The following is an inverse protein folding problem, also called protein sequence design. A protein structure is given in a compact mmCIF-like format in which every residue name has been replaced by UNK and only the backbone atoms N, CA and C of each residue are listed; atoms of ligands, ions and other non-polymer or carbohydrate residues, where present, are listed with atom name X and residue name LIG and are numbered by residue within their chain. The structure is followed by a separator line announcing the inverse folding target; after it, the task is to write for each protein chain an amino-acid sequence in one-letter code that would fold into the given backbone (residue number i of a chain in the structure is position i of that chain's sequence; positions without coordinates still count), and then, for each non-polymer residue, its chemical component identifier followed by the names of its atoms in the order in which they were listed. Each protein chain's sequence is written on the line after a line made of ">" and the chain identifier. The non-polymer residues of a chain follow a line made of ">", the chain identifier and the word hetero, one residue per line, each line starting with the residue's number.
data_IF_340637145527
#
_entry.id   IF_340637145527
#
_cell.length_a   1.000
_cell.length_b   1.000
_cell.length_c   1.000
_cell.angle_alpha   90.00
_cell.angle_beta   90.00
_cell.angle_gamma   90.00
#
_symmetry.space_group_name_H-M   'P 1'
#
loop_
_entity.id
_entity.type
_entity.pdbx_description
1 polymer ?
#
# COMPACT_ATOMS: atom_id res chain seq x y z
N UNK A 1 10.65 -17.11 1.63
CA UNK A 1 11.07 -15.84 1.79
C UNK A 1 11.25 -14.77 0.67
N UNK A 2 10.61 -13.26 0.87
CA UNK A 2 10.52 -12.56 -0.14
C UNK A 2 11.91 -12.29 -0.49
N UNK A 3 12.37 -11.85 -1.56
CA UNK A 3 13.97 -10.87 -1.72
C UNK A 3 13.75 -9.78 -1.73
N UNK A 4 14.61 -8.78 -1.02
CA UNK A 4 14.56 -7.43 -0.69
C UNK A 4 15.07 -7.08 -2.20
N UNK A 5 15.11 -5.70 -2.29
CA UNK A 5 15.04 -4.71 -3.32
C UNK A 5 16.59 -4.53 -3.80
N UNK A 6 17.14 -4.71 -4.73
CA UNK A 6 18.56 -4.70 -5.52
C UNK A 6 19.04 -3.31 -5.32
N UNK A 7 18.09 -2.32 -4.86
CA UNK A 7 18.90 -1.01 -4.55
C UNK A 7 18.40 -0.62 -3.23
N UNK A 8 17.50 -1.15 -2.46
CA UNK A 8 17.25 -0.38 -1.15
C UNK A 8 17.23 -1.95 -0.02
N UNK A 9 18.35 -2.18 0.65
CA UNK A 9 18.28 -3.58 1.51
C UNK A 9 17.50 -3.64 2.56
N UNK A 10 16.23 -2.19 2.35
CA UNK A 10 15.32 -2.17 4.14
C UNK A 10 13.79 -2.20 3.22
N UNK A 11 13.83 -2.42 1.89
CA UNK A 11 12.29 -2.40 1.05
C UNK A 11 12.19 -3.80 -0.15
N UNK A 12 10.80 -4.05 -0.03
CA UNK A 12 10.90 -5.34 -0.73
C UNK A 12 10.06 -4.72 -2.03
N UNK A 13 9.69 -3.26 -1.96
CA UNK A 13 9.55 -2.59 -3.22
C UNK A 13 10.33 -2.40 -4.45
N UNK A 14 9.28 -3.04 -5.73
CA UNK A 14 10.56 -2.90 -6.86
C UNK A 14 11.19 -1.61 -7.16
N UNK A 15 11.14 -0.75 -6.54
CA UNK A 15 11.32 0.71 -6.93
C UNK A 15 12.58 0.99 -8.41
N UNK A 16 13.07 0.35 -8.53
CA UNK A 16 13.68 0.16 -9.80
C UNK A 16 13.42 -0.25 -11.48
N UNK A 17 11.67 -0.49 -10.62
CA UNK A 17 11.10 -1.10 -11.76
C UNK A 17 10.18 -0.01 -12.24
N UNK A 18 9.16 0.36 -10.91
CA UNK A 18 7.96 1.19 -11.27
C UNK A 18 8.28 2.34 -9.98
N UNK A 19 8.18 3.56 -9.77
CA UNK A 19 8.18 4.12 -8.55
C UNK A 19 6.72 4.98 -8.83
N UNK A 20 6.37 5.22 -7.73
CA UNK A 20 4.89 5.77 -7.15
C UNK A 20 5.55 7.57 -7.32
N UNK A 21 4.78 8.59 -8.58
CA UNK A 21 4.73 9.64 -8.48
C UNK A 21 3.63 10.31 -7.75
N UNK A 22 2.59 9.63 -7.01
CA UNK A 22 1.18 10.82 -6.32
C UNK A 22 0.75 9.45 -5.02
N UNK A 23 0.26 10.13 -4.39
CA UNK A 23 -0.41 9.23 -3.33
C UNK A 23 -1.27 9.79 -3.41
N UNK A 24 -2.99 9.84 -3.43
CA UNK A 24 -3.85 10.10 -2.63
C UNK A 24 -4.49 9.17 -1.56
N UNK A 25 -4.54 9.80 -0.21
CA UNK A 25 -5.53 9.05 0.85
C UNK A 25 -6.47 9.54 1.26
N UNK A 26 -7.49 8.54 1.00
CA UNK A 26 -8.39 8.61 1.65
C UNK A 26 -8.98 7.85 3.34
N UNK A 27 -8.88 8.53 4.19
CA UNK A 27 -8.87 7.75 5.60
C UNK A 27 -9.83 8.18 6.38
N UNK A 28 -10.42 7.25 6.95
CA UNK A 28 -11.37 7.30 8.09
C UNK A 28 -10.69 6.91 9.79
N UNK A 29 -10.59 7.62 10.45
CA UNK A 29 -9.85 7.16 11.82
C UNK A 29 -10.90 6.99 12.80
N UNK A 30 -10.76 5.53 13.37
CA UNK A 30 -11.38 5.08 14.14
C UNK A 30 -10.44 4.93 15.25
N UNK A 31 -11.40 5.56 16.39
CA UNK A 31 -10.74 5.73 17.72
C UNK A 31 -11.41 4.59 18.10
N UNK A 32 -12.36 3.85 18.57
CA UNK A 32 -12.83 3.19 18.73
C UNK A 32 -12.24 1.45 18.57
N UNK A 33 -12.19 1.75 17.32
CA UNK A 33 -11.25 -0.04 16.89
C UNK A 33 -10.15 0.26 16.63
N UNK A 34 -9.02 1.90 17.29
CA UNK A 34 -7.99 1.79 16.96
C UNK A 34 -7.20 1.61 15.48
N UNK A 35 -7.86 2.16 14.46
CA UNK A 35 -7.74 1.58 12.52
C UNK A 35 -8.11 2.83 12.09
N UNK A 36 -7.18 3.37 11.18
CA UNK A 36 -7.18 3.95 9.78
C UNK A 36 -7.95 2.88 8.62
N UNK A 37 -9.13 3.37 8.55
CA UNK A 37 -9.60 2.48 7.09
C UNK A 37 -10.21 3.64 6.10
N UNK A 38 -9.05 2.71 4.86
CA UNK A 38 -9.90 3.58 3.61
C UNK A 38 -9.19 2.85 2.05
N UNK A 39 -8.53 3.82 1.65
CA UNK A 39 -7.48 3.83 0.79
C UNK A 39 -5.95 4.14 0.44
N UNK A 40 -5.79 3.95 -0.28
CA UNK A 40 -4.55 4.90 -0.65
C UNK A 40 -4.43 4.19 -2.66
N UNK A 41 -4.46 5.50 -2.86
CA UNK A 41 -4.30 5.62 -4.51
C UNK A 41 -3.02 5.69 -4.67
N UNK A 42 -2.27 5.17 -5.56
CA UNK A 42 -0.81 5.59 -5.99
C UNK A 42 -1.06 5.40 -7.83
N UNK A 43 -0.37 6.88 -7.75
CA UNK A 43 -0.04 7.02 -9.58
C UNK A 43 1.30 6.17 -9.57
N UNK A 44 1.24 5.70 -10.38
CA UNK A 44 2.86 4.67 -10.64
C UNK A 44 3.13 4.96 -11.83
N UNK A 45 4.09 5.01 -12.37
CA UNK A 45 5.27 5.12 -13.33
C UNK A 45 6.24 4.32 -13.90
N UNK A 46 5.60 3.45 -14.75
CA UNK A 46 7.32 2.47 -14.85
C UNK A 46 8.45 3.24 -15.47
N UNK A 47 9.37 2.30 -14.70
CA UNK A 47 10.80 3.28 -14.89
C UNK A 47 11.73 2.23 -15.67
N UNK A 48 11.75 0.40 -16.73
CA UNK A 48 11.58 -0.27 -17.21
C UNK A 48 10.75 -0.65 -18.26
N UNK A 49 10.44 -1.15 -19.45
CA UNK A 49 9.73 -1.98 -19.97
C UNK A 49 9.83 -3.31 -19.33
N UNK A 50 8.64 -3.70 -19.58
CA UNK A 50 8.25 -5.10 -19.26
C UNK A 50 7.64 -5.52 -17.79
N UNK A 51 7.40 -4.40 -17.60
CA UNK A 51 6.62 -4.15 -16.03
C UNK A 51 5.72 -5.13 -15.56
N UNK A 52 5.58 -6.20 -15.15
CA UNK A 52 4.30 -7.16 -14.66
C UNK A 52 3.60 -6.97 -13.23
N UNK A 53 4.79 -6.42 -12.62
CA UNK A 53 4.07 -6.30 -11.19
C UNK A 53 4.34 -4.94 -10.13
N UNK A 54 3.85 -4.60 -9.29
CA UNK A 54 4.15 -3.57 -8.27
C UNK A 54 4.13 -4.33 -7.53
N UNK A 55 5.50 -3.97 -6.30
CA UNK A 55 5.71 -4.77 -5.10
C UNK A 55 6.10 -3.57 -4.18
N UNK A 56 5.06 -3.57 -2.95
CA UNK A 56 4.46 -2.61 -1.96
C UNK A 56 5.18 -3.06 -0.67
N UNK A 57 5.51 -2.00 0.32
CA UNK A 57 6.00 -2.77 1.81
C UNK A 57 4.55 -2.38 2.51
N UNK A 58 4.67 -3.56 3.35
CA UNK A 58 3.19 -3.33 4.25
C UNK A 58 3.80 -3.91 5.32
N UNK A 59 3.17 -3.51 6.63
CA UNK A 59 3.63 -3.57 7.99
C UNK A 59 2.06 -3.67 8.83
N UNK A 60 2.19 -4.91 9.14
CA UNK A 60 0.58 -4.91 10.37
C UNK A 60 -0.97 -4.12 9.37
N UNK A 61 -0.92 -4.51 8.63
CA UNK A 61 -2.04 -3.94 7.44
C UNK A 61 -2.97 -5.39 6.91
N UNK A 62 -4.19 -5.04 6.82
CA UNK A 62 -4.97 -6.09 6.13
C UNK A 62 -5.26 -4.77 4.65
N UNK A 63 -5.20 -6.08 3.66
CA UNK A 63 -5.13 -5.52 2.40
C UNK A 63 -6.71 -5.99 1.78
N UNK A 64 -7.88 -5.36 1.78
CA UNK A 64 -9.23 -5.54 1.61
C UNK A 64 -9.10 -6.17 0.04
N UNK A 65 -8.90 -4.90 -0.77
CA UNK A 65 -8.52 -5.15 -2.74
C UNK A 65 -7.70 -4.13 -2.85
N UNK A 66 -7.53 -4.26 -4.22
CA UNK A 66 -6.80 -3.80 -5.59
C UNK A 66 -7.11 -3.58 -6.51
N UNK A 67 -6.89 -2.55 -6.79
CA UNK A 67 -8.35 -2.39 -8.30
C UNK A 67 -6.97 -1.00 -9.03
N UNK A 68 -7.01 -1.73 -10.13
CA UNK A 68 -6.50 -0.80 -11.24
C UNK A 68 -7.63 0.79 -11.53
N UNK A 69 -6.91 2.06 -11.36
CA UNK A 69 -8.18 3.01 -11.76
C UNK A 69 -8.14 3.58 -13.38
N UNK A 70 -8.70 3.07 -14.06
CA UNK A 70 -9.13 3.59 -16.06
C UNK A 70 -9.77 4.68 -15.93
N UNK A 71 -9.45 5.78 -17.27
CA UNK A 71 -10.08 6.49 -17.66
C UNK A 71 -10.82 6.06 -18.65
N UNK A 72 -11.42 4.92 -18.96
CA UNK A 72 -12.31 4.55 -19.98
C UNK A 72 -12.96 3.29 -19.57
N UNK A 73 -13.95 2.78 -20.05
CA UNK A 73 -15.13 1.44 -19.14
C UNK A 73 -14.41 0.15 -19.79
N UNK A 74 -14.04 -0.33 -18.43
CA UNK A 74 -14.66 -0.65 -16.80
C UNK A 74 -13.80 0.53 -16.17
N UNK A 75 -14.17 1.65 -15.43
CA UNK A 75 -13.27 2.67 -14.58
C UNK A 75 -12.99 1.70 -13.65
N UNK A 76 -12.66 1.22 -13.00
CA UNK A 76 -12.29 0.18 -12.58
C UNK A 76 -11.94 -1.77 -13.13
N UNK A 77 -11.04 -2.06 -12.62
CA UNK A 77 -10.84 -3.99 -12.42
C UNK A 77 -9.89 -3.81 -11.10
N UNK A 78 -10.35 -4.99 -11.04
CA UNK A 78 -10.02 -5.78 -9.59
C UNK A 78 -8.38 -6.29 -10.22
N UNK A 79 -7.50 -6.63 -9.12
CA UNK A 79 -6.55 -7.06 -9.39
C UNK A 79 -6.29 -7.88 -8.91
N UNK A 80 -5.51 -9.01 -8.88
CA UNK A 80 -4.96 -10.09 -8.30
C UNK A 80 -3.71 -9.62 -7.63
N UNK A 81 -3.92 -9.91 -5.81
CA UNK A 81 -2.54 -9.78 -5.13
C UNK A 81 -2.45 -10.81 -4.07
N UNK A 82 -1.04 -10.62 -3.40
CA UNK A 82 -0.34 -12.13 -2.48
C UNK A 82 0.26 -10.82 -1.33
N UNK A 83 -0.28 -11.13 -0.47
CA UNK A 83 0.64 -10.50 0.88
C UNK A 83 1.39 -11.63 1.46
N UNK A 84 2.51 -11.36 0.60
CA UNK A 84 3.72 -12.43 1.68
C UNK A 84 3.78 -13.00 2.97
N UNK A 85 4.29 -13.75 3.34
CA UNK A 85 4.79 -14.09 4.89
C UNK A 85 5.09 -12.94 5.66
N UNK A 86 5.17 -12.43 6.91
CA UNK A 86 5.40 -11.59 7.54
C UNK A 86 6.47 -11.48 7.74
N UNK A 87 7.94 -10.84 7.75
CA UNK A 87 9.16 -10.50 7.85
C UNK A 87 9.68 -9.68 9.09
N UNK A 88 9.96 -10.25 10.45
CA UNK A 88 9.80 -10.17 11.62
C UNK A 88 10.35 -8.30 11.61
N UNK A 89 11.31 -7.77 10.63
CA UNK A 89 12.09 -6.98 10.50
C UNK A 89 11.05 -5.78 9.21
N UNK A 90 10.92 -6.36 8.11
CA UNK A 90 10.26 -5.55 7.14
C UNK A 90 8.68 -5.65 6.79
N UNK A 91 8.24 -6.62 7.73
CA UNK A 91 7.02 -6.37 7.17
C UNK A 91 6.80 -7.73 6.18
N UNK A 92 5.67 -7.56 5.49
CA UNK A 92 5.02 -7.87 4.64
C UNK A 92 5.29 -7.18 2.80
N UNK A 93 5.79 -7.98 2.02
CA UNK A 93 5.64 -7.71 0.49
C UNK A 93 4.38 -8.02 0.04
N UNK A 94 3.52 -6.97 -0.25
CA UNK A 94 2.62 -6.85 -0.86
C UNK A 94 2.69 -7.07 -2.70
N UNK A 95 2.25 -7.76 -2.97
CA UNK A 95 2.66 -8.03 -4.55
C UNK A 95 1.53 -7.74 -5.55
N UNK A 96 1.52 -7.13 -6.50
CA UNK A 96 -0.28 -6.80 -6.84
C UNK A 96 0.34 -7.29 -8.77
N UNK A 97 -0.67 -8.33 -9.11
CA UNK A 97 -0.42 -8.79 -10.48
C UNK A 97 -0.79 -7.82 -11.57
N UNK A 98 -0.21 -7.15 -12.50
CA UNK A 98 -0.57 -6.10 -13.46
C UNK A 98 -1.42 -6.92 -14.66
N UNK A 99 -2.39 -6.82 -15.07
CA UNK A 99 -3.20 -7.01 -16.58
C UNK A 99 -2.34 -7.23 -17.52
N UNK A 100 -1.33 -6.02 -17.77
CA UNK A 100 -0.47 -6.33 -18.67
C UNK A 100 0.71 -5.90 -18.52
N UNK A 101 2.01 -5.75 -19.10
CA UNK A 101 3.30 -5.15 -18.26
C UNK A 101 3.15 -3.90 -18.96
N UNK A 102 3.68 -3.20 -18.15
CA UNK A 102 4.29 -1.67 -18.62
C UNK A 102 5.18 -1.55 -19.23
N UNK A 103 5.14 -0.72 -20.23
CA UNK A 103 6.50 0.36 -20.82
C UNK A 103 7.09 1.11 -20.30
N UNK A 104 8.23 1.37 -20.75
CA UNK A 104 9.04 2.53 -19.72
C UNK A 104 8.11 3.77 -19.98
N UNK A 105 8.05 4.88 -18.93
CA UNK A 105 7.50 5.86 -18.92
C UNK A 105 5.52 6.16 -18.57
N UNK A 106 5.30 4.70 -18.80
CA UNK A 106 3.80 4.39 -18.96
C UNK A 106 3.16 4.57 -17.50
N UNK A 107 2.03 5.34 -16.93
CA UNK A 107 1.76 6.18 -15.60
C UNK A 107 0.19 4.91 -15.96
N UNK A 108 0.36 4.04 -14.32
CA UNK A 108 -1.17 3.78 -14.21
C UNK A 108 -1.45 3.78 -12.44
N UNK A 109 -2.78 4.41 -12.35
CA UNK A 109 -3.36 4.44 -10.93
C UNK A 109 -3.53 3.14 -10.29
N UNK A 110 -3.42 2.80 -9.22
CA UNK A 110 -3.77 1.26 -8.83
C UNK A 110 -3.95 2.46 -7.13
N UNK A 111 -5.55 1.70 -6.81
CA UNK A 111 -6.21 1.88 -5.54
C UNK A 111 -6.08 0.58 -4.40
N UNK A 112 -5.78 0.65 -3.83
CA UNK A 112 -5.22 -0.32 -2.24
C UNK A 112 -6.66 0.18 -1.48
N UNK A 113 -7.41 -0.54 -1.53
CA UNK A 113 -8.34 -0.68 0.12
C UNK A 113 -7.62 -1.56 1.27
N UNK A 114 -7.42 -0.47 2.71
CA UNK A 114 -6.92 -1.52 3.58
C UNK A 114 -7.09 -0.74 4.77
N UNK A 115 -6.89 -1.90 5.87
CA UNK A 115 -7.39 -1.20 7.23
C UNK A 115 -5.80 -1.29 7.97
N UNK A 116 -5.26 -0.48 9.10
CA UNK A 116 -4.44 -0.76 10.02
C UNK A 116 -4.58 -1.87 10.69
N UNK A 117 -3.83 -2.80 11.39
CA UNK A 117 -3.83 -3.51 12.84
C UNK A 117 -3.59 -2.54 13.79
N UNK A 118 -4.17 -3.13 15.12
CA UNK A 118 -3.32 -2.83 16.60
C UNK A 118 -1.48 -3.25 16.10
N UNK A 119 -1.48 -3.80 16.10
CA UNK A 119 -0.30 -4.01 15.88
C UNK A 119 0.90 -2.94 14.79
N UNK A 120 0.36 -2.05 14.93
CA UNK A 120 0.68 -0.96 13.47
C UNK A 120 1.94 -0.40 14.32
N UNK A 121 3.02 -0.46 14.29
CA UNK A 121 4.27 0.74 15.38
C UNK A 121 4.29 1.76 14.53
N UNK A 122 3.69 2.32 13.49
CA UNK A 122 3.51 3.67 13.06
C UNK A 122 2.71 4.83 13.77
N UNK A 123 1.55 4.05 14.79
CA UNK A 123 0.87 4.83 15.14
C UNK A 123 0.55 4.45 16.68
N UNK A 124 0.48 5.83 17.47
CA UNK A 124 -0.34 5.94 18.86
C UNK A 124 -1.16 6.70 19.10
N UNK A 125 -2.13 5.67 19.86
CA UNK A 125 -3.66 5.55 20.26
C UNK A 125 -3.69 6.38 21.66
N UNK A 126 -3.51 7.33 21.91
CA UNK A 126 -4.16 7.99 22.93
C UNK A 126 -5.23 8.18 23.63
N UNK A 127 -5.02 7.71 25.00
CA UNK A 127 -6.92 7.86 25.48
C UNK A 127 -6.60 9.21 25.88
N UNK A 128 -8.20 9.81 26.40
CA UNK A 128 -8.52 11.02 26.50
C UNK A 128 -7.39 11.11 27.74
N UNK A 129 -7.33 10.71 29.27
CA UNK A 129 -6.49 10.45 29.81
C UNK A 129 -5.33 11.06 29.29
N UNK A 130 -4.38 10.34 28.46
CA UNK A 130 -3.05 10.63 28.20
C UNK A 130 -3.00 12.17 27.72
N UNK A 131 -4.01 12.80 26.83
CA UNK A 131 -4.17 13.97 26.23
C UNK A 131 -4.22 15.62 27.75
N UNK A 132 -3.99 16.31 27.19
CA UNK A 132 -3.60 17.47 27.76
C UNK A 132 -5.18 17.89 28.37
N UNK A 133 -6.06 17.90 27.69
CA UNK A 133 -7.45 18.28 28.10
C UNK A 133 -8.59 17.30 28.19
N UNK A 134 -8.24 15.85 28.76
CA UNK A 134 -8.44 14.39 29.39
C UNK A 134 -10.40 14.26 29.01
N UNK A 135 -10.37 15.34 27.82
CA UNK A 135 -12.24 14.91 27.09
C UNK A 135 -11.73 13.46 26.08
N UNK A 136 -11.07 14.05 24.97
CA UNK A 136 -10.88 13.39 23.64
C UNK A 136 -9.66 12.77 24.04
N UNK A 137 -9.52 11.69 23.02
CA UNK A 137 -8.42 10.79 22.65
C UNK A 137 -7.42 11.51 21.48
#
# INVERSE_FOLDING_TARGET
>A
MCALSPVDPNSFGNVHEIQTRHLHLDLSVDFGRQVLLGSAQLTLQAVKNDVAQVVLDTRALRVLKATLVGHAEPLTVCMHFLLAEEDEKFGSALRIVLPRSLQQDEKIDVKIEYETTHDSGALQWLQPKQTVGKQHP
#
